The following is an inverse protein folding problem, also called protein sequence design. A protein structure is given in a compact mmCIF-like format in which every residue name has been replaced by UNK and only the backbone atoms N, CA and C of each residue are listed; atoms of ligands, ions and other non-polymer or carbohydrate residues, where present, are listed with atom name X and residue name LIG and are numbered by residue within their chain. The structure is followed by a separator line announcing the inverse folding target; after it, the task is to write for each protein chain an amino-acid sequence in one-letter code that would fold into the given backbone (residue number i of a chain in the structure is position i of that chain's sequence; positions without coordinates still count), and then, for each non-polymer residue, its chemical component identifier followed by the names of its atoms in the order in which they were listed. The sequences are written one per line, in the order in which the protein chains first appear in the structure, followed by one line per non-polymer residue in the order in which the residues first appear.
data_IF_357864703970
#
_entry.id   IF_357864703970
#
_cell.length_a   1.000
_cell.length_b   1.000
_cell.length_c   1.000
_cell.angle_alpha   90.00
_cell.angle_beta   90.00
_cell.angle_gamma   90.00
#
_symmetry.space_group_name_H-M   'P 1'
#
loop_
_entity.id
_entity.type
_entity.pdbx_description
1 polymer ?
#
# COMPACT_ATOMS: atom_id res chain seq x y z
N UNK A 1 -17.06 65.71 -38.44
CA UNK A 1 -17.16 66.11 -36.73
C UNK A 1 -17.51 67.17 -36.66
N UNK A 2 -18.18 67.13 -35.30
CA UNK A 2 -19.19 68.17 -34.92
C UNK A 2 -17.98 69.35 -34.53
N UNK A 3 -18.42 70.50 -33.35
CA UNK A 3 -17.48 71.18 -32.62
C UNK A 3 -18.09 70.84 -31.38
N UNK A 4 -16.34 70.58 -30.63
CA UNK A 4 -16.32 70.19 -29.41
C UNK A 4 -16.08 68.60 -29.72
N UNK A 5 -15.94 67.73 -31.14
CA UNK A 5 -15.03 66.26 -31.25
C UNK A 5 -16.57 65.79 -31.12
N UNK A 6 -17.99 66.10 -31.22
CA UNK A 6 -19.00 65.38 -31.05
C UNK A 6 -19.18 64.60 -32.76
N UNK A 7 -19.84 63.47 -32.50
CA UNK A 7 -20.22 62.55 -33.33
C UNK A 7 -20.99 63.27 -33.93
N UNK A 8 -21.21 63.23 -35.82
CA UNK A 8 -22.35 63.58 -36.13
C UNK A 8 -22.63 62.99 -37.35
N UNK A 9 -24.14 62.57 -38.09
CA UNK A 9 -24.67 61.80 -38.56
C UNK A 9 -23.81 61.54 -39.93
N UNK A 10 -23.27 62.49 -40.30
CA UNK A 10 -22.00 62.04 -41.79
C UNK A 10 -20.87 61.70 -40.88
N UNK A 11 -19.81 61.37 -40.26
CA UNK A 11 -19.35 60.73 -39.44
C UNK A 11 -19.58 59.43 -39.26
N UNK A 12 -21.27 58.60 -38.77
CA UNK A 12 -21.37 57.12 -39.18
C UNK A 12 -21.74 57.09 -40.34
N UNK A 13 -22.28 57.65 -41.42
CA UNK A 13 -22.11 57.46 -42.58
C UNK A 13 -20.43 56.98 -43.00
N UNK A 14 -19.46 57.84 -43.04
CA UNK A 14 -18.21 57.44 -43.73
C UNK A 14 -17.61 56.32 -42.81
N UNK A 15 -18.15 56.14 -41.61
CA UNK A 15 -17.63 54.75 -40.56
C UNK A 15 -17.66 53.70 -41.45
N UNK A 16 -16.39 52.94 -41.97
CA UNK A 16 -16.40 51.68 -42.47
C UNK A 16 -15.71 51.27 -41.49
N UNK A 17 -16.06 50.41 -40.98
CA UNK A 17 -15.71 49.50 -39.77
C UNK A 17 -13.89 49.25 -40.83
N UNK A 18 -12.98 49.42 -39.76
CA UNK A 18 -11.44 48.15 -40.07
C UNK A 18 -12.00 47.42 -39.63
N UNK A 19 -12.23 46.13 -40.79
CA UNK A 19 -11.66 45.02 -39.54
C UNK A 19 -10.50 44.52 -38.98
N UNK A 20 -11.01 44.86 -37.24
CA UNK A 20 -9.61 44.23 -36.56
C UNK A 20 -9.38 42.84 -37.11
N UNK A 21 -8.40 42.77 -37.59
CA UNK A 21 -7.66 41.60 -38.03
C UNK A 21 -8.10 40.74 -36.74
N UNK A 22 -8.81 39.90 -36.34
CA UNK A 22 -9.37 38.86 -35.00
C UNK A 22 -7.31 38.05 -34.72
N UNK A 23 -6.91 38.48 -33.61
CA UNK A 23 -5.34 37.86 -33.79
C UNK A 23 -5.39 36.43 -34.14
N UNK A 24 -4.93 36.05 -35.27
CA UNK A 24 -4.72 34.86 -35.64
C UNK A 24 -3.64 34.22 -34.41
N UNK A 25 -4.75 33.18 -33.83
CA UNK A 25 -4.51 32.20 -32.99
C UNK A 25 -2.96 32.28 -33.71
N UNK A 26 -1.72 32.30 -33.38
CA UNK A 26 -0.61 31.48 -33.46
C UNK A 26 -0.75 30.36 -33.15
N UNK A 27 -0.81 29.20 -34.06
CA UNK A 27 -1.07 27.62 -33.46
C UNK A 27 0.61 27.52 -33.32
N UNK A 28 1.06 27.49 -31.95
CA UNK A 28 2.57 27.27 -31.71
C UNK A 28 2.74 25.88 -32.55
N UNK A 29 3.36 25.73 -33.34
CA UNK A 29 3.76 24.74 -34.05
C UNK A 29 4.03 23.34 -32.83
N UNK A 30 3.54 22.65 -33.09
CA UNK A 30 3.61 21.24 -32.28
C UNK A 30 4.83 21.06 -31.79
N UNK A 31 5.96 21.30 -30.71
CA UNK A 31 7.29 20.84 -30.85
C UNK A 31 7.71 19.29 -31.94
N UNK A 32 8.07 19.66 -32.85
CA UNK A 32 8.35 18.40 -33.91
C UNK A 32 9.67 17.55 -32.85
N UNK A 33 8.82 16.85 -32.33
CA UNK A 33 9.60 15.16 -31.61
C UNK A 33 9.64 14.74 -32.44
N UNK A 34 10.92 14.30 -32.54
CA UNK A 34 11.27 12.40 -32.92
C UNK A 34 10.75 11.35 -32.14
N UNK A 35 9.82 10.69 -32.34
CA UNK A 35 9.59 9.64 -31.77
C UNK A 35 10.51 8.76 -31.43
N UNK A 36 11.06 8.30 -30.36
CA UNK A 36 11.89 7.09 -30.06
C UNK A 36 11.13 6.17 -29.45
N UNK A 37 11.33 4.79 -29.34
CA UNK A 37 10.88 4.02 -28.59
C UNK A 37 12.29 2.78 -28.57
N UNK A 38 12.26 2.12 -27.31
CA UNK A 38 13.38 1.09 -27.24
C UNK A 38 12.90 0.38 -26.54
N UNK A 39 12.84 -1.51 -27.36
CA UNK A 39 12.23 -2.62 -26.55
C UNK A 39 13.38 -2.86 -25.70
N UNK A 40 13.54 -3.49 -24.57
CA UNK A 40 14.45 -3.56 -23.92
C UNK A 40 13.68 -5.37 -23.45
N UNK A 41 15.14 -6.41 -23.91
CA UNK A 41 14.57 -7.63 -23.26
C UNK A 41 14.60 -7.86 -21.74
N UNK A 42 12.99 -8.65 -21.51
CA UNK A 42 12.55 -8.38 -19.84
C UNK A 42 13.65 -10.05 -19.65
N UNK A 43 13.99 -9.84 -17.87
CA UNK A 43 14.55 -10.25 -17.71
C UNK A 43 14.26 -11.79 -17.31
N UNK A 44 14.76 -13.03 -16.65
CA UNK A 44 14.41 -13.95 -16.31
C UNK A 44 13.13 -13.67 -14.92
N UNK A 45 13.87 -12.88 -13.65
CA UNK A 45 12.77 -12.54 -12.87
C UNK A 45 11.78 -11.68 -13.61
N UNK A 46 11.27 -11.26 -14.20
CA UNK A 46 10.28 -9.80 -15.00
C UNK A 46 9.56 -10.96 -15.26
N UNK A 47 9.74 -11.99 -16.11
CA UNK A 47 9.49 -12.97 -16.83
C UNK A 47 8.60 -14.11 -15.55
N UNK A 48 8.98 -14.43 -14.58
CA UNK A 48 8.69 -15.40 -13.53
C UNK A 48 7.41 -14.26 -12.71
N UNK A 49 8.35 -13.01 -12.10
CA UNK A 49 7.29 -12.39 -11.49
C UNK A 49 5.72 -12.09 -12.34
N UNK A 50 6.10 -11.46 -13.80
CA UNK A 50 4.90 -11.44 -14.52
C UNK A 50 4.23 -12.61 -14.77
N UNK A 51 4.45 -14.22 -14.91
CA UNK A 51 3.27 -15.59 -14.77
C UNK A 51 2.41 -15.76 -13.44
N UNK A 52 3.65 -15.23 -12.54
CA UNK A 52 2.99 -15.65 -11.26
C UNK A 52 1.76 -14.76 -10.63
N UNK A 53 2.04 -13.39 -11.00
CA UNK A 53 1.12 -12.19 -10.22
C UNK A 53 -0.07 -12.35 -11.73
N UNK A 54 0.06 -12.81 -13.23
CA UNK A 54 -1.09 -12.95 -13.54
C UNK A 54 -1.95 -13.80 -13.25
N UNK A 55 -1.24 -15.28 -12.82
CA UNK A 55 -1.87 -16.81 -12.39
C UNK A 55 -2.85 -16.40 -11.37
N UNK A 56 -2.35 -15.36 -10.17
CA UNK A 56 -2.92 -14.76 -8.80
C UNK A 56 -3.96 -14.13 -9.04
N UNK A 57 -3.74 -13.25 -10.24
CA UNK A 57 -5.39 -12.25 -10.30
C UNK A 57 -5.94 -12.58 -11.22
N UNK A 58 -5.77 -13.28 -12.10
CA UNK A 58 -6.62 -14.01 -12.97
C UNK A 58 -7.61 -15.60 -12.91
N UNK A 59 -6.96 -15.90 -11.67
CA UNK A 59 -7.73 -17.09 -10.97
C UNK A 59 -8.30 -17.23 -9.12
N UNK A 60 -7.53 -16.34 -8.51
CA UNK A 60 -8.09 -15.98 -7.41
C UNK A 60 -9.48 -14.38 -7.42
N UNK A 61 -10.38 -15.13 -7.17
CA UNK A 61 -11.63 -14.17 -7.15
C UNK A 61 -11.23 -13.01 -6.02
N UNK A 62 -10.25 -12.02 -6.23
CA UNK A 62 -9.98 -10.85 -5.48
C UNK A 62 -11.32 -9.80 -4.90
N UNK A 63 -11.11 -9.52 -3.44
CA UNK A 63 -11.93 -8.12 -2.82
C UNK A 63 -11.01 -7.97 -2.08
N UNK A 64 -11.55 -6.56 -1.61
CA UNK A 64 -10.86 -5.63 -0.68
C UNK A 64 -11.55 -5.42 0.69
N UNK A 65 -11.04 -5.47 1.57
CA UNK A 65 -11.19 -4.16 2.64
C UNK A 65 -10.32 -3.46 3.30
N UNK A 66 -11.30 -2.18 3.22
CA UNK A 66 -10.17 -1.45 3.88
C UNK A 66 -10.97 -1.05 5.34
N UNK A 67 -10.14 -0.70 6.07
CA UNK A 67 -10.29 -0.18 7.43
C UNK A 67 -9.05 1.39 7.50
N UNK A 68 -9.37 1.93 8.61
CA UNK A 68 -8.78 3.27 8.79
C UNK A 68 -8.39 2.90 10.58
N UNK A 69 -6.81 3.14 10.95
CA UNK A 69 -6.83 2.95 12.06
C UNK A 69 -6.21 4.37 12.63
N UNK A 70 -6.65 4.25 13.94
CA UNK A 70 -5.88 5.61 14.91
C UNK A 70 -4.64 5.15 15.36
N UNK A 71 -3.78 5.87 15.40
CA UNK A 71 -2.33 5.63 15.57
C UNK A 71 -1.63 6.29 16.52
N UNK A 72 -2.28 6.61 17.38
CA UNK A 72 -1.60 7.69 18.43
C UNK A 72 -1.70 6.61 19.40
N UNK A 73 -1.76 5.84 20.43
CA UNK A 73 -1.41 4.88 21.28
C UNK A 73 0.02 4.11 20.61
N UNK A 74 -0.25 3.46 19.53
CA UNK A 74 0.93 3.19 18.61
C UNK A 74 1.98 3.83 18.49
N UNK A 75 1.80 4.92 18.13
CA UNK A 75 3.27 5.89 18.35
C UNK A 75 3.44 6.21 19.76
N UNK A 76 2.86 6.28 20.66
CA UNK A 76 3.24 6.46 22.55
C UNK A 76 3.88 5.26 22.72
N UNK A 77 3.14 4.24 22.57
CA UNK A 77 4.06 2.93 22.73
C UNK A 77 5.19 2.67 22.01
N UNK A 78 5.21 2.91 20.93
CA UNK A 78 6.95 2.76 19.95
C UNK A 78 7.84 3.55 20.51
N UNK A 79 7.26 5.34 20.71
CA UNK A 79 8.32 5.84 21.43
C UNK A 79 8.70 5.24 22.67
N UNK A 80 8.08 4.60 23.54
CA UNK A 80 8.43 4.13 24.88
C UNK A 80 9.29 2.74 24.64
N UNK A 81 8.86 1.81 24.07
CA UNK A 81 9.82 0.82 23.99
C UNK A 81 11.23 1.42 23.36
N UNK A 82 11.48 2.27 22.31
CA UNK A 82 12.11 2.50 21.85
C UNK A 82 13.31 3.77 22.99
N UNK A 83 12.88 3.94 23.95
CA UNK A 83 13.90 4.58 25.32
C UNK A 83 14.41 2.89 25.77
N UNK A 84 14.55 2.11 25.74
CA UNK A 84 15.02 0.75 26.01
C UNK A 84 16.60 1.11 25.09
N UNK A 85 17.59 0.60 25.72
CA UNK A 85 18.95 0.13 25.53
C UNK A 85 18.67 -0.54 24.30
N UNK A 86 19.67 -0.20 23.34
CA UNK A 86 19.62 -1.25 22.15
C UNK A 86 18.28 -1.77 21.49
N UNK A 87 17.11 -1.10 21.54
CA UNK A 87 15.87 -1.19 21.30
C UNK A 87 15.19 -0.08 19.77
N UNK A 88 14.69 -0.86 18.73
CA UNK A 88 14.65 -0.28 17.78
C UNK A 88 13.18 -0.68 16.87
N UNK A 89 12.18 -0.34 17.30
CA UNK A 89 11.01 -1.04 17.02
C UNK A 89 10.53 -0.14 15.97
N UNK A 90 10.16 -0.45 14.58
CA UNK A 90 9.02 0.52 13.21
C UNK A 90 7.57 0.35 13.76
N UNK A 91 7.19 1.36 13.24
CA UNK A 91 5.52 0.89 12.89
C UNK A 91 5.32 -0.49 12.11
N UNK A 92 6.12 -0.83 11.26
CA UNK A 92 6.04 -2.24 10.15
C UNK A 92 6.32 -3.47 11.66
N UNK A 93 7.41 -3.58 12.13
CA UNK A 93 6.82 -4.10 13.00
C UNK A 93 5.96 -4.62 13.98
N UNK A 94 5.52 -3.42 14.27
CA UNK A 94 4.43 -3.58 15.52
C UNK A 94 2.90 -4.26 14.46
N UNK A 95 2.68 -3.45 12.93
CA UNK A 95 1.90 -4.13 12.15
C UNK A 95 2.36 -5.52 12.13
N UNK A 96 3.55 -6.25 11.37
CA UNK A 96 3.51 -7.55 11.23
C UNK A 96 3.25 -8.51 12.77
N UNK A 97 3.76 -8.13 13.47
CA UNK A 97 3.02 -8.98 15.46
C UNK A 97 1.58 -8.59 15.59
N UNK A 98 0.79 -7.38 15.35
CA UNK A 98 -0.35 -7.39 15.42
C UNK A 98 -1.05 -8.26 14.36
N UNK A 99 -0.57 -8.27 12.45
CA UNK A 99 -1.05 -9.43 11.75
C UNK A 99 -1.20 -10.90 12.41
N UNK A 100 -0.07 -11.16 12.56
CA UNK A 100 0.31 -12.70 13.14
C UNK A 100 0.01 -12.83 14.59
N UNK A 101 -0.52 -12.11 15.20
CA UNK A 101 -1.69 -12.58 16.40
C UNK A 101 -2.67 -12.53 15.83
N UNK A 102 -3.41 -11.29 15.26
CA UNK A 102 -4.78 -11.28 14.70
C UNK A 102 -4.80 -13.04 13.72
N UNK A 103 -3.85 -13.73 12.61
CA UNK A 103 -4.07 -15.02 12.34
C UNK A 103 -4.27 -16.15 12.96
N UNK A 104 -3.44 -15.78 14.12
CA UNK A 104 -3.95 -16.96 15.28
C UNK A 104 -5.42 -16.99 15.83
N UNK A 105 -5.82 -15.92 16.14
CA UNK A 105 -7.66 -15.79 16.54
C UNK A 105 -8.35 -15.94 15.24
N UNK A 106 -7.72 -15.48 14.03
CA UNK A 106 -8.82 -15.69 12.64
C UNK A 106 -7.95 -17.04 11.78
N UNK A 107 -8.08 -18.05 11.99
CA UNK A 107 -7.46 -18.96 11.17
C UNK A 107 -7.96 -19.07 9.67
N UNK A 108 -9.36 -18.79 9.87
CA UNK A 108 -9.56 -18.74 7.96
C UNK A 108 -9.54 -18.34 7.21
N UNK A 109 -8.39 -16.84 7.50
CA UNK A 109 -7.46 -15.79 7.10
C UNK A 109 -6.60 -16.68 6.51
N UNK A 110 -5.46 -17.22 7.29
CA UNK A 110 -4.14 -17.96 7.02
C UNK A 110 -4.39 -19.32 6.65
N UNK A 111 -5.26 -19.44 5.20
CA UNK A 111 -5.26 -20.60 4.25
C UNK A 111 -4.46 -20.44 3.10
N UNK A 112 -4.44 -21.59 2.59
CA UNK A 112 -4.46 -21.51 0.97
C UNK A 112 -5.26 -22.35 0.52
N UNK A 113 -5.63 -22.02 -0.74
CA UNK A 113 -6.73 -22.89 -2.30
C UNK A 113 -5.83 -24.22 -2.93
N UNK A 114 -6.38 -24.86 -2.65
CA UNK A 114 -6.07 -25.76 -3.59
C UNK A 114 -7.56 -26.66 -4.09
N UNK A 115 -7.78 -26.92 -5.49
CA UNK A 115 -8.64 -27.24 -5.82
C UNK A 115 -10.07 -27.98 -5.51
N UNK A 116 -8.80 -29.08 -4.44
CA UNK A 116 -9.84 -30.18 -3.76
C UNK A 116 -10.04 -30.01 -2.50
N UNK A 117 -8.89 -28.61 -1.85
CA UNK A 117 -9.28 -28.39 -0.86
C UNK A 117 -8.74 -27.05 -0.25
N UNK A 118 -9.42 -26.67 1.11
CA UNK A 118 -8.17 -25.56 1.68
C UNK A 118 -7.50 -25.71 2.64
N UNK A 119 -5.98 -25.38 2.28
CA UNK A 119 -5.39 -25.77 3.51
C UNK A 119 -5.34 -24.88 5.30
N UNK A 120 -5.36 -25.24 5.92
CA UNK A 120 -5.68 -24.17 6.86
C UNK A 120 -4.35 -24.10 7.68
N UNK A 121 -3.56 -23.38 7.88
CA UNK A 121 -2.34 -22.89 8.77
C UNK A 121 -2.53 -22.72 10.12
N UNK A 122 -1.47 -24.08 10.51
CA UNK A 122 -1.83 -23.64 11.96
C UNK A 122 -0.37 -22.84 12.59
N UNK A 123 0.61 -22.62 11.83
CA UNK A 123 1.46 -21.39 11.97
C UNK A 123 1.38 -20.78 11.18
N UNK A 124 2.24 -19.50 11.97
CA UNK A 124 1.91 -18.07 10.82
C UNK A 124 3.39 -17.65 10.75
N UNK A 125 3.85 -17.85 9.28
CA UNK A 125 5.17 -17.38 8.16
C UNK A 125 4.40 -16.26 7.67
N UNK A 126 5.37 -15.48 7.98
CA UNK A 126 5.08 -14.10 7.45
C UNK A 126 5.75 -13.84 6.62
N UNK A 127 5.19 -13.63 5.26
CA UNK A 127 5.92 -13.06 4.39
C UNK A 127 5.88 -11.48 4.13
N UNK A 128 7.03 -10.60 3.37
CA UNK A 128 6.70 -9.28 3.92
C UNK A 128 7.46 -8.52 2.63
N UNK A 129 6.95 -8.21 1.91
CA UNK A 129 7.16 -7.38 0.56
C UNK A 129 8.55 -6.60 1.19
N UNK A 130 9.52 -6.29 -0.03
CA UNK A 130 10.33 -5.75 -0.12
C UNK A 130 10.98 -5.42 -1.68
N UNK A 131 10.90 -4.36 -1.94
CA UNK A 131 11.37 -3.65 -3.16
C UNK A 131 12.94 -3.59 -3.47
N UNK A 132 13.42 -4.29 -4.54
CA UNK A 132 14.74 -4.35 -4.90
C UNK A 132 14.78 -3.89 -6.07
N UNK A 133 16.29 -3.46 -6.83
CA UNK A 133 16.49 -2.33 -7.61
C UNK A 133 15.55 -3.48 -9.07
N UNK A 134 15.34 -4.70 -9.49
CA UNK A 134 14.77 -5.17 -10.54
C UNK A 134 13.44 -5.58 -10.06
N UNK A 135 12.75 -5.51 -9.36
CA UNK A 135 11.44 -5.96 -9.16
C UNK A 135 11.29 -5.57 -7.42
N UNK A 136 10.22 -6.75 -6.70
CA UNK A 136 9.93 -7.05 -5.80
C UNK A 136 9.98 -8.37 -5.56
N UNK A 137 10.84 -8.94 -4.22
CA UNK A 137 10.92 -10.17 -3.53
C UNK A 137 9.87 -10.03 -2.22
N UNK A 138 9.86 -10.95 -1.32
CA UNK A 138 8.84 -11.57 -0.28
C UNK A 138 9.85 -12.83 0.52
N UNK A 139 10.71 -12.23 1.30
CA UNK A 139 11.38 -12.95 2.08
C UNK A 139 10.52 -13.30 3.37
N UNK A 140 10.48 -14.59 3.90
CA UNK A 140 9.60 -14.72 5.22
C UNK A 140 9.87 -14.98 6.36
N UNK A 141 9.56 -14.52 7.31
CA UNK A 141 10.12 -15.00 8.74
C UNK A 141 8.97 -15.88 9.39
N UNK A 142 9.32 -16.75 9.86
CA UNK A 142 9.00 -18.00 10.23
C UNK A 142 8.32 -17.84 11.67
N UNK A 143 7.51 -18.50 12.15
CA UNK A 143 6.68 -18.52 13.03
C UNK A 143 6.36 -16.88 13.66
N UNK A 144 6.08 -16.20 13.35
CA UNK A 144 6.18 -14.67 13.52
C UNK A 144 4.80 -14.56 14.63
N UNK A 145 4.01 -15.35 14.59
CA UNK A 145 2.90 -15.38 15.83
C UNK A 145 3.45 -15.15 17.22
N UNK A 146 5.36 -16.46 17.25
CA UNK A 146 5.71 -16.63 18.46
C UNK A 146 7.14 -15.45 18.92
N UNK A 147 7.47 -14.38 17.62
CA UNK A 147 8.18 -13.72 17.59
C UNK A 147 7.80 -12.84 18.92
N UNK A 148 8.54 -12.05 19.58
CA UNK A 148 8.58 -10.61 20.11
C UNK A 148 8.86 -9.47 18.76
N UNK A 149 8.72 -8.05 19.45
CA UNK A 149 8.69 -6.73 18.66
C UNK A 149 9.92 -7.03 18.10
N UNK A 150 10.87 -6.90 18.64
CA UNK A 150 12.40 -7.02 18.88
C UNK A 150 13.18 -7.90 17.84
N UNK A 151 12.37 -8.83 17.81
CA UNK A 151 13.45 -9.99 17.24
C UNK A 151 12.63 -10.40 15.48
N UNK A 152 11.45 -9.53 15.24
CA UNK A 152 10.77 -9.52 14.09
C UNK A 152 11.44 -8.37 13.35
N UNK A 153 11.38 -6.84 14.23
CA UNK A 153 12.00 -6.00 14.05
C UNK A 153 13.83 -6.09 13.20
N UNK A 154 14.40 -7.10 13.88
CA UNK A 154 15.60 -8.03 13.90
C UNK A 154 15.62 -8.83 12.45
N UNK A 155 14.36 -9.46 11.92
CA UNK A 155 14.40 -10.54 11.01
C UNK A 155 13.98 -9.72 9.76
N UNK A 156 13.41 -8.75 10.28
CA UNK A 156 13.12 -7.49 8.68
C UNK A 156 14.29 -6.85 8.17
N UNK A 157 14.97 -6.64 9.34
CA UNK A 157 16.10 -5.48 8.72
C UNK A 157 17.30 -6.67 8.34
N UNK A 158 17.13 -8.09 8.87
CA UNK A 158 18.58 -9.00 8.31
C UNK A 158 17.86 -9.68 6.72
N UNK A 159 16.69 -9.73 6.59
CA UNK A 159 16.32 -10.46 5.23
C UNK A 159 15.88 -8.86 4.56
N UNK A 160 15.44 -7.54 4.72
CA UNK A 160 15.52 -6.51 3.75
C UNK A 160 16.93 -6.74 2.99
N UNK A 161 18.10 -6.66 4.14
CA UNK A 161 19.60 -6.27 3.90
C UNK A 161 19.74 -7.28 2.92
N UNK A 162 19.66 -9.01 3.37
CA UNK A 162 19.97 -9.52 2.30
C UNK A 162 19.10 -9.80 0.74
N UNK A 163 17.67 -9.08 0.62
CA UNK A 163 16.75 -8.65 -0.06
C UNK A 163 17.70 -7.67 -1.43
N UNK A 164 18.26 -6.65 -0.84
CA UNK A 164 18.98 -5.61 -1.41
C UNK A 164 19.99 -6.19 -2.01
N UNK A 165 20.85 -6.79 -1.31
CA UNK A 165 22.72 -7.22 -1.70
C UNK A 165 22.61 -8.52 -2.42
N UNK A 166 21.17 -9.03 -2.68
CA UNK A 166 20.96 -10.20 -3.98
C UNK A 166 21.32 -11.69 -2.73
N UNK A 167 21.75 -11.43 -1.67
CA UNK A 167 21.85 -12.79 -0.87
C UNK A 167 20.43 -13.74 -0.03
N UNK A 168 19.24 -13.18 -0.58
CA UNK A 168 18.43 -14.38 -0.24
C UNK A 168 18.38 -16.01 -0.45
N UNK A 169 18.11 -16.49 0.15
CA UNK A 169 18.29 -18.06 0.03
C UNK A 169 16.88 -18.73 -0.49
N UNK A 170 16.49 -19.97 -1.33
CA UNK A 170 15.45 -20.06 -1.99
C UNK A 170 14.25 -20.34 -0.68
N UNK A 171 15.20 -20.91 0.44
CA UNK A 171 14.45 -21.14 1.59
C UNK A 171 14.08 -20.36 2.44
N UNK A 172 14.42 -18.62 2.03
CA UNK A 172 14.20 -18.02 3.16
C UNK A 172 12.82 -16.55 1.87
N UNK A 173 12.60 -17.13 0.90
CA UNK A 173 11.43 -16.75 -0.22
C UNK A 173 10.45 -17.51 -0.47
N UNK A 174 9.93 -18.70 0.22
CA UNK A 174 9.57 -20.16 0.23
C UNK A 174 8.23 -20.07 1.47
N UNK A 175 7.28 -20.66 1.63
CA UNK A 175 6.75 -21.26 2.80
C UNK A 175 6.09 -20.51 3.69
N UNK A 176 5.82 -18.95 3.02
CA UNK A 176 4.86 -17.91 3.47
C UNK A 176 3.36 -18.20 3.41
N UNK A 177 2.94 -17.99 4.80
CA UNK A 177 1.30 -18.40 4.56
C UNK A 177 -0.13 -17.39 4.60
N UNK A 178 0.80 -15.83 4.64
CA UNK A 178 0.29 -14.97 4.82
C UNK A 178 1.35 -13.45 4.31
N UNK A 179 1.01 -12.49 3.60
CA UNK A 179 1.89 -11.47 3.23
C UNK A 179 1.93 -10.43 3.74
N UNK A 180 2.43 -9.24 3.78
CA UNK A 180 2.37 -7.92 3.93
C UNK A 180 3.18 -7.11 3.57
N UNK A 181 2.42 -6.08 2.76
CA UNK A 181 3.05 -4.97 1.75
C UNK A 181 2.87 -3.25 2.05
N UNK A 182 4.01 -2.49 2.43
CA UNK A 182 4.12 -1.95 2.67
C UNK A 182 4.72 -0.47 2.05
N UNK A 183 3.83 0.27 1.57
CA UNK A 183 4.17 1.53 0.96
C UNK A 183 3.81 2.70 1.18
N UNK A 184 4.05 3.03 2.85
CA UNK A 184 3.91 4.11 4.04
C UNK A 184 4.83 5.05 3.93
N UNK A 185 6.40 4.45 3.74
CA UNK A 185 7.32 4.80 3.15
C UNK A 185 7.15 5.46 2.11
N UNK A 186 6.60 5.41 0.92
CA UNK A 186 6.60 6.34 -0.13
C UNK A 186 5.61 7.27 -0.32
N UNK A 187 4.44 7.60 0.80
CA UNK A 187 3.37 8.44 1.08
C UNK A 187 2.53 7.86 0.82
N UNK A 188 2.27 6.89 0.18
CA UNK A 188 1.26 6.28 -0.05
C UNK A 188 0.29 5.80 0.97
N UNK A 189 -1.11 6.71 0.52
CA UNK A 189 -1.93 6.34 1.86
C UNK A 189 -2.89 5.06 2.06
N UNK A 190 -3.38 4.89 0.66
CA UNK A 190 -4.03 3.49 0.01
C UNK A 190 -3.83 2.77 -0.93
N UNK A 191 -3.82 1.65 -1.00
CA UNK A 191 -3.15 1.22 -2.45
C UNK A 191 -4.32 -0.91 -2.41
N UNK A 192 -3.95 -0.96 -3.46
CA UNK A 192 -4.32 -2.76 -3.05
C UNK A 192 -3.34 -3.40 -4.03
N UNK A 193 -3.49 -4.58 -2.62
CA UNK A 193 -2.31 -5.60 -3.62
C UNK A 193 -2.40 -6.92 -4.02
N UNK A 194 -1.81 -7.43 -5.12
CA UNK A 194 -2.12 -9.05 -5.88
C UNK A 194 -1.64 -9.69 -4.64
N UNK A 195 -2.45 -11.08 -4.84
CA UNK A 195 -2.52 -12.28 -3.24
C UNK A 195 -1.17 -12.55 -3.84
N UNK A 196 0.15 -12.92 -2.93
CA UNK A 196 1.40 -14.11 -3.13
C UNK A 196 0.66 -15.12 -3.10
N UNK A 197 0.29 -15.80 -4.20
CA UNK A 197 -0.18 -17.40 -4.10
C UNK A 197 1.03 -18.27 -3.57
N UNK A 198 0.86 -19.10 -2.73
CA UNK A 198 -0.22 -19.60 -2.21
C UNK A 198 -1.25 -19.37 -1.19
N UNK A 199 -0.72 -17.91 -0.68
CA UNK A 199 -1.52 -17.57 0.91
C UNK A 199 -3.15 -17.08 0.37
N UNK A 200 -4.07 -17.24 0.69
CA UNK A 200 -5.10 -16.48 0.40
C UNK A 200 -5.62 -15.18 0.77
N UNK A 201 -4.58 -14.17 1.35
CA UNK A 201 -4.57 -13.17 1.22
C UNK A 201 -3.39 -12.01 1.76
N UNK A 202 -3.49 -10.94 1.69
CA UNK A 202 -2.41 -9.75 1.73
C UNK A 202 -2.52 -8.43 2.31
N UNK A 203 -2.17 -7.81 3.20
CA UNK A 203 -2.55 -7.00 3.82
C UNK A 203 -1.69 -5.57 3.04
N UNK A 204 -2.28 -4.98 2.64
CA UNK A 204 -1.73 -3.60 2.03
C UNK A 204 -1.77 -2.36 3.44
N UNK A 205 -0.26 -1.71 3.57
CA UNK A 205 -0.33 -0.63 4.41
C UNK A 205 -0.27 0.28 4.11
N UNK A 206 -0.66 1.63 4.00
CA UNK A 206 -0.43 3.03 3.87
C UNK A 206 0.09 3.38 5.15
N UNK A 207 0.39 4.57 4.63
CA UNK A 207 1.38 6.10 5.17
C UNK A 207 0.82 6.32 6.79
N UNK A 208 0.71 6.89 7.62
CA UNK A 208 0.42 7.46 8.74
C UNK A 208 0.38 8.62 8.41
N UNK A 209 -0.85 9.19 8.23
CA UNK A 209 -1.31 10.65 8.12
C UNK A 209 -1.53 11.44 8.95
N UNK A 210 -0.88 12.65 9.21
CA UNK A 210 -1.69 13.49 10.17
C UNK A 210 -3.09 14.39 9.26
N UNK A 211 -3.92 14.10 10.03
CA UNK A 211 -5.17 15.14 10.04
C UNK A 211 -6.15 15.74 11.07
N UNK A 212 -7.04 16.56 10.82
CA UNK A 212 -8.41 16.66 11.30
C UNK A 212 -9.33 15.07 11.45
N UNK A 213 -9.15 14.72 12.87
CA UNK A 213 -9.86 13.41 13.68
C UNK A 213 -11.13 14.45 14.24
N UNK A 214 -12.08 13.53 14.75
CA UNK A 214 -13.50 13.81 15.22
C UNK A 214 -13.08 12.61 16.86
N UNK A 215 -13.00 13.79 18.02
CA UNK A 215 -12.51 12.66 19.00
C UNK A 215 -13.27 13.13 20.26
N UNK A 216 -14.46 12.32 20.95
CA UNK A 216 -15.46 12.84 21.93
C UNK A 216 -16.09 14.30 21.57
N UNK A 217 -16.52 14.14 20.57
CA UNK A 217 -17.46 15.06 19.69
C UNK A 217 -16.30 16.55 19.07
N UNK A 218 -15.23 16.61 19.07
CA UNK A 218 -14.43 17.72 19.06
C UNK A 218 -13.15 17.08 17.79
N UNK A 219 -13.02 18.27 17.03
CA UNK A 219 -12.21 18.57 16.06
C UNK A 219 -10.33 18.57 16.52
N UNK A 220 -10.02 17.66 16.44
CA UNK A 220 -8.52 17.08 17.09
C UNK A 220 -7.80 16.96 15.75
N UNK A 221 -6.33 16.92 15.91
CA UNK A 221 -5.27 16.59 15.30
C UNK A 221 -5.42 15.44 16.19
N UNK A 222 -5.40 14.69 14.80
CA UNK A 222 -5.00 12.83 15.11
C UNK A 222 -4.02 12.34 13.69
N UNK A 223 -3.61 10.84 14.12
CA UNK A 223 -2.63 10.74 13.14
C UNK A 223 -3.86 9.04 12.92
N UNK A 224 -3.69 8.98 11.36
CA UNK A 224 -4.36 7.76 10.85
C UNK A 224 -3.24 7.17 9.80
N UNK A 225 -3.79 5.73 9.40
CA UNK A 225 -3.09 4.57 9.29
C UNK A 225 -4.19 3.69 8.28
N UNK A 226 -4.49 3.59 6.84
CA UNK A 226 -5.32 2.54 6.29
C UNK A 226 -4.22 1.58 6.14
N UNK A 227 -5.52 0.43 6.28
CA UNK A 227 -5.47 -0.84 5.92
C UNK A 227 -6.00 -1.63 4.73
N UNK A 228 -5.47 -2.03 3.82
CA UNK A 228 -6.40 -2.81 3.06
C UNK A 228 -5.88 -4.40 2.99
N UNK A 229 -6.96 -5.37 3.04
CA UNK A 229 -6.87 -6.44 2.82
C UNK A 229 -7.20 -7.00 1.42
N UNK A 230 -6.22 -7.68 0.65
CA UNK A 230 -6.99 -8.56 -0.34
C UNK A 230 -7.06 -10.11 -0.01
N UNK A 231 -7.99 -10.73 -0.45
CA UNK A 231 -8.83 -11.68 0.05
C UNK A 231 -9.36 -12.68 -1.21
N UNK A 232 -8.73 -14.15 -1.49
CA UNK A 232 -9.47 -14.87 -2.38
C UNK A 232 -10.55 -15.21 -1.79
N UNK A 233 -11.68 -14.52 -2.46
CA UNK A 233 -12.87 -14.82 -1.96
C UNK A 233 -13.74 -16.58 -2.14
N UNK A 234 -12.54 -17.50 -2.47
CA UNK A 234 -12.74 -18.94 -2.46
C UNK A 234 -12.85 -19.38 -1.16
N UNK A 235 -11.93 -18.75 -0.50
CA UNK A 235 -11.45 -19.26 0.97
C UNK A 235 -11.73 -18.09 1.95
N UNK A 236 -11.75 -16.85 2.34
CA UNK A 236 -12.07 -15.78 2.84
C UNK A 236 -13.21 -15.35 2.47
N UNK A 237 -14.51 -15.33 3.47
CA UNK A 237 -15.53 -14.37 3.31
C UNK A 237 -15.74 -12.58 3.81
N UNK A 238 -16.53 -12.18 2.69
CA UNK A 238 -16.25 -11.06 3.66
C UNK A 238 -16.17 -10.58 5.10
N UNK A 239 -17.36 -11.05 5.74
CA UNK A 239 -17.43 -10.67 7.10
C UNK A 239 -16.23 -11.89 7.65
N UNK A 240 -15.80 -12.53 7.51
CA UNK A 240 -14.27 -13.57 8.18
C UNK A 240 -13.03 -12.05 8.10
N UNK A 241 -13.07 -11.76 6.79
CA UNK A 241 -12.14 -10.49 6.51
C UNK A 241 -12.45 -9.15 7.22
N UNK A 242 -13.65 -9.00 7.81
CA UNK A 242 -14.06 -7.62 8.42
C UNK A 242 -13.46 -8.06 10.05
N UNK A 243 -14.12 -9.29 10.12
CA UNK A 243 -13.55 -9.80 11.76
C UNK A 243 -12.09 -10.07 12.21
N UNK A 244 -11.34 -10.24 11.01
CA UNK A 244 -9.76 -10.18 11.27
C UNK A 244 -9.17 -9.02 11.28
N UNK A 245 -9.60 -8.32 10.41
CA UNK A 245 -9.19 -6.12 10.45
C UNK A 245 -9.52 -5.58 11.34
N UNK A 246 -11.05 -5.82 12.27
CA UNK A 246 -11.31 -5.05 13.75
C UNK A 246 -10.64 -5.95 14.79
N UNK A 247 -9.75 -6.95 14.74
CA UNK A 247 -8.54 -7.34 15.93
C UNK A 247 -7.67 -7.10 15.37
N UNK A 248 -7.09 -6.76 13.93
CA UNK A 248 -5.81 -6.12 14.05
C UNK A 248 -6.10 -5.08 14.24
N UNK A 249 -7.23 -4.05 13.92
CA UNK A 249 -7.67 -2.77 14.32
C UNK A 249 -7.25 -2.65 16.15
N UNK A 250 -8.11 -3.38 16.53
CA UNK A 250 -7.78 -3.48 18.13
C UNK A 250 -6.78 -3.85 18.54
N UNK A 251 -5.60 -4.59 18.41
CA UNK A 251 -4.11 -4.42 18.47
C UNK A 251 -3.36 -3.02 17.82
N UNK A 252 -3.30 -2.65 17.27
CA UNK A 252 -3.09 -1.22 16.63
C UNK A 252 -3.21 0.09 17.47
N UNK A 253 -4.43 0.37 17.77
CA UNK A 253 -5.07 1.37 18.63
C UNK A 253 -4.60 0.85 19.83
N UNK A 254 -4.94 -0.44 20.42
CA UNK A 254 -4.36 -0.62 21.68
C UNK A 254 -3.51 -1.74 21.95
N UNK A 255 -2.01 -1.13 21.83
CA UNK A 255 -0.63 -1.93 21.52
C UNK A 255 -0.56 -2.90 22.79
N UNK A 256 -0.94 -2.49 24.11
CA UNK A 256 -1.14 -3.28 25.53
C UNK A 256 -1.73 -5.08 25.31
N UNK A 257 -3.09 -4.75 24.40
CA UNK A 257 -3.68 -5.52 23.91
C UNK A 257 -3.07 -7.21 23.41
N UNK A 258 -1.90 -6.60 22.80
CA UNK A 258 -0.84 -7.61 22.59
C UNK A 258 -0.29 -8.38 23.52
N UNK A 259 -0.11 -8.30 24.52
CA UNK A 259 0.50 -8.64 25.94
C UNK A 259 -0.63 -9.47 26.12
N UNK A 260 -1.70 -9.97 26.01
CA UNK A 260 -2.92 -10.84 26.85
C UNK A 260 -3.08 -11.93 25.81
#
# INVERSE_FOLDING_TARGET
SGEFGRIIKADIERFTPSAAAAPQASISAAPSGVVHSEGVKNSQMRKVIAKRLSASKFTAPHYYLTIEVDMEEAMASRAQINTMPDTKVSFNDMVLKATAMALTKHPQVNTSWQDEQTIYHQHVHMGVAVAVEDGLVVPVIPFADRLGLTQIGGAVKDLAGKARSKKLTPQEMEGSTFTVSNLGMFGIQEFTSIINQPNSAILSVGAIVEKPVVKKGQIVVGHTMKLTLACDHRTVDGATGAQFLQTLQTYLEHPVTMLA
#
